data_IF_611724682595
#
_entry.id   IF_611724682595
#
_cell.length_a   1.000
_cell.length_b   1.000
_cell.length_c   1.000
_cell.angle_alpha   90.00
_cell.angle_beta   90.00
_cell.angle_gamma   90.00
#
_symmetry.space_group_name_H-M   'P 1'
#
loop_
_entity.id
_entity.type
_entity.pdbx_description
1 polymer ?
#
# COMPACT_ATOMS: atom_id res chain seq x y z
N UNK A 1 -22.75 16.78 -37.08
CA UNK A 1 -22.15 16.13 -36.43
C UNK A 1 -21.83 17.00 -35.20
N UNK A 2 -21.97 16.53 -33.90
CA UNK A 2 -21.93 17.54 -32.87
C UNK A 2 -20.40 17.38 -31.69
N UNK A 3 -20.04 18.31 -31.53
CA UNK A 3 -18.41 17.77 -30.91
C UNK A 3 -18.65 18.08 -29.89
N UNK A 4 -18.81 17.27 -29.15
CA UNK A 4 -18.96 17.16 -27.26
C UNK A 4 -17.48 16.98 -26.85
N UNK A 5 -16.93 17.70 -27.56
CA UNK A 5 -15.26 17.72 -26.77
C UNK A 5 -15.46 18.87 -25.92
N UNK A 6 -15.69 18.78 -24.57
CA UNK A 6 -16.05 19.94 -23.31
C UNK A 6 -17.19 19.40 -22.31
N UNK A 7 -18.24 18.26 -22.83
CA UNK A 7 -18.56 17.58 -21.67
C UNK A 7 -17.61 17.53 -20.53
N UNK A 8 -17.63 18.20 -19.67
CA UNK A 8 -17.44 18.45 -18.45
C UNK A 8 -16.71 17.12 -17.79
N UNK A 9 -15.50 16.60 -17.50
CA UNK A 9 -15.30 15.73 -16.51
C UNK A 9 -15.92 16.41 -15.57
N UNK A 10 -16.70 15.61 -15.00
CA UNK A 10 -17.55 15.56 -13.75
C UNK A 10 -16.46 14.92 -12.74
N UNK A 11 -15.72 15.09 -12.31
CA UNK A 11 -15.04 14.91 -11.20
C UNK A 11 -15.98 14.78 -9.79
N UNK A 12 -16.33 12.92 -9.63
CA UNK A 12 -17.69 12.90 -8.43
C UNK A 12 -16.94 13.30 -7.19
N UNK A 13 -17.63 14.06 -6.79
CA UNK A 13 -17.22 15.00 -5.06
C UNK A 13 -17.25 13.67 -4.32
N UNK A 14 -17.29 12.84 -4.82
CA UNK A 14 -16.77 11.43 -3.42
C UNK A 14 -16.70 10.22 -4.39
N UNK A 15 -15.45 10.15 -4.43
CA UNK A 15 -15.42 8.88 -5.00
C UNK A 15 -15.04 7.99 -4.17
N UNK A 16 -15.59 6.83 -3.43
CA UNK A 16 -15.26 6.02 -1.96
C UNK A 16 -13.95 5.23 -2.86
N UNK A 17 -13.01 4.77 -1.99
CA UNK A 17 -12.30 3.80 -2.70
C UNK A 17 -13.07 2.68 -2.44
N UNK A 18 -11.96 1.95 -3.68
CA UNK A 18 -12.82 0.70 -4.16
C UNK A 18 -11.93 -0.17 -4.17
N UNK A 19 -12.09 -1.49 -4.15
CA UNK A 19 -11.20 -2.41 -4.47
C UNK A 19 -10.37 -2.61 -5.36
N UNK A 20 -9.44 -3.22 -5.77
CA UNK A 20 -8.59 -3.13 -7.50
C UNK A 20 -8.17 -2.36 -8.10
N UNK A 21 -8.15 -1.09 -7.36
CA UNK A 21 -7.68 -0.21 -8.20
C UNK A 21 -6.55 0.32 -6.85
N UNK A 22 -5.51 0.89 -7.93
CA UNK A 22 -4.35 1.36 -7.46
C UNK A 22 -4.38 3.09 -6.90
N UNK A 23 -3.54 2.67 -5.47
CA UNK A 23 -3.71 4.31 -5.04
C UNK A 23 -2.22 4.67 -4.33
N UNK A 24 -2.11 5.85 -4.73
CA UNK A 24 -0.75 6.60 -3.92
C UNK A 24 -1.06 6.39 -2.40
N UNK A 25 -0.30 5.79 -1.58
CA UNK A 25 -0.17 6.16 -0.19
C UNK A 25 0.83 6.07 0.36
N UNK A 26 0.99 6.63 1.76
CA UNK A 26 2.13 6.79 2.76
C UNK A 26 1.92 6.16 3.63
N UNK A 27 3.35 5.16 3.74
CA UNK A 27 3.81 4.36 4.91
C UNK A 27 3.63 5.53 6.08
N UNK A 28 2.19 4.58 6.59
CA UNK A 28 2.41 5.53 7.90
C UNK A 28 3.29 4.99 9.13
N UNK A 29 3.16 3.67 9.54
CA UNK A 29 3.69 2.97 10.27
C UNK A 29 3.99 1.33 10.02
N UNK A 30 5.03 0.80 10.58
CA UNK A 30 5.29 -0.52 10.89
C UNK A 30 5.31 -0.97 12.14
N UNK A 31 4.68 -1.86 12.43
CA UNK A 31 4.65 -2.79 13.45
C UNK A 31 4.88 -4.18 13.58
N UNK A 32 5.79 -5.02 14.95
CA UNK A 32 5.25 -6.21 14.71
C UNK A 32 4.35 -6.73 15.63
N UNK A 33 3.24 -7.58 14.96
CA UNK A 33 2.09 -7.73 16.10
C UNK A 33 2.47 -9.82 15.44
N UNK A 34 1.76 -10.44 17.05
CA UNK A 34 1.71 -11.81 17.15
C UNK A 34 0.13 -12.00 16.79
N UNK A 35 -0.27 -12.41 15.98
CA UNK A 35 -1.70 -12.89 15.71
C UNK A 35 -1.70 -14.21 15.41
N UNK A 36 -2.49 -14.94 16.30
CA UNK A 36 -2.85 -16.49 16.03
C UNK A 36 -1.13 -17.41 16.47
N UNK A 37 -0.15 -16.76 17.01
CA UNK A 37 0.82 -17.29 17.21
C UNK A 37 2.33 -17.75 15.90
N UNK A 38 1.26 -16.09 14.70
CA UNK A 38 2.00 -15.76 13.96
C UNK A 38 2.62 -14.72 13.85
N UNK A 39 4.44 -13.90 14.12
CA UNK A 39 4.57 -12.56 14.39
C UNK A 39 4.57 -12.56 12.85
N UNK A 40 4.32 -11.51 12.42
CA UNK A 40 3.83 -10.62 11.38
C UNK A 40 4.40 -8.91 11.59
N UNK A 41 5.24 -8.48 10.64
CA UNK A 41 5.56 -6.78 10.49
C UNK A 41 3.82 -7.01 9.18
N UNK A 42 2.91 -5.96 10.64
CA UNK A 42 2.52 -5.04 9.67
C UNK A 42 2.80 -3.68 9.55
N UNK A 43 2.27 -3.52 7.88
CA UNK A 43 2.49 -2.25 7.23
C UNK A 43 1.56 -1.59 7.13
N UNK A 44 1.21 -0.45 7.63
CA UNK A 44 0.12 0.76 7.78
C UNK A 44 -0.13 1.51 6.62
N UNK A 45 -0.44 1.40 5.51
CA UNK A 45 -0.75 2.94 4.46
C UNK A 45 -1.69 3.85 4.33
N UNK A 46 -1.68 4.91 4.48
CA UNK A 46 -2.31 5.95 4.78
C UNK A 46 -2.95 6.29 3.29
N UNK A 47 -4.12 6.73 2.98
CA UNK A 47 -4.73 7.27 1.74
C UNK A 47 -5.32 7.92 1.74
N UNK A 48 -5.54 9.27 1.05
CA UNK A 48 -5.88 10.21 1.00
C UNK A 48 -6.93 10.22 -0.08
N UNK A 49 -7.53 10.44 -0.11
CA UNK A 49 -8.92 10.40 -1.72
C UNK A 49 -10.08 11.42 -1.06
N UNK A 50 -10.46 12.21 -1.98
CA UNK A 50 -11.22 13.93 -1.61
C UNK A 50 -11.06 14.11 -0.12
N UNK A 51 -9.89 14.15 0.56
CA UNK A 51 -10.43 14.57 2.04
C UNK A 51 -10.95 13.61 3.19
N UNK A 52 -10.59 12.62 2.19
CA UNK A 52 -10.90 10.93 3.65
C UNK A 52 -10.12 10.49 3.60
N UNK A 53 -9.26 10.20 4.66
CA UNK A 53 -8.19 9.32 4.92
C UNK A 53 -8.78 7.81 5.13
N UNK A 54 -7.86 6.65 4.53
CA UNK A 54 -8.22 5.42 5.01
C UNK A 54 -7.34 4.57 5.61
N UNK A 55 -6.84 3.98 6.24
CA UNK A 55 -5.59 2.74 6.70
C UNK A 55 -6.02 1.68 5.97
N UNK A 56 -4.92 1.62 5.14
CA UNK A 56 -4.80 -0.42 4.43
C UNK A 56 -4.12 -0.62 5.15
N UNK A 57 -3.88 -2.47 5.79
CA UNK A 57 -2.95 -2.55 6.25
C UNK A 57 -2.19 -3.87 5.22
N UNK A 58 -0.80 -4.03 5.12
CA UNK A 58 0.02 -5.27 4.60
C UNK A 58 0.76 -6.00 5.44
N UNK A 59 -0.35 -7.65 5.98
CA UNK A 59 0.60 -8.39 6.85
C UNK A 59 1.75 -9.16 6.14
N UNK A 60 2.87 -8.77 6.75
CA UNK A 60 4.10 -9.99 6.01
C UNK A 60 4.58 -10.97 7.25
N UNK A 61 4.36 -12.14 7.12
CA UNK A 61 4.74 -13.17 8.38
C UNK A 61 6.99 -13.05 8.22
N UNK A 62 7.23 -13.73 9.56
CA UNK A 62 8.65 -13.53 10.15
C UNK A 62 8.88 -15.16 9.26
N UNK A 63 8.00 -16.15 9.76
CA UNK A 63 8.07 -17.16 9.71
C UNK A 63 7.12 -17.66 8.49
N UNK A 64 7.28 -17.15 7.04
CA UNK A 64 5.96 -17.92 6.12
C UNK A 64 5.76 -18.93 5.88
N UNK A 65 4.65 -19.69 5.77
CA UNK A 65 4.42 -20.86 5.22
C UNK A 65 4.78 -21.27 3.83
N UNK A 66 4.61 -22.59 3.24
CA UNK A 66 5.22 -22.38 1.92
C UNK A 66 4.43 -22.30 0.93
N UNK A 67 3.48 -21.36 1.21
CA UNK A 67 3.12 -20.48 -0.45
C UNK A 67 3.06 -18.76 0.00
N UNK A 68 4.11 -18.37 1.28
CA UNK A 68 3.98 -17.08 1.61
C UNK A 68 5.42 -16.74 1.47
N UNK A 69 5.81 -15.36 1.10
CA UNK A 69 6.60 -14.34 0.87
C UNK A 69 6.89 -14.54 2.52
N UNK A 70 8.11 -14.42 3.05
CA UNK A 70 8.52 -14.15 4.26
C UNK A 70 9.41 -12.99 4.06
N UNK A 71 9.35 -11.75 5.13
CA UNK A 71 9.45 -10.48 5.03
C UNK A 71 10.92 -10.08 4.54
N UNK A 72 11.91 -11.07 4.67
CA UNK A 72 13.26 -10.64 3.94
C UNK A 72 12.89 -10.45 2.56
N UNK A 73 12.72 -11.78 2.02
CA UNK A 73 12.36 -11.67 0.59
C UNK A 73 11.28 -11.00 0.06
N UNK A 74 10.61 -9.99 0.78
CA UNK A 74 9.41 -9.22 0.66
C UNK A 74 10.20 -7.80 0.45
N UNK A 75 11.14 -7.49 1.19
CA UNK A 75 11.65 -6.44 1.33
C UNK A 75 12.45 -6.65 -0.08
N UNK A 76 13.37 -7.73 -0.21
CA UNK A 76 14.30 -7.81 -1.46
C UNK A 76 13.68 -7.56 -2.48
N UNK A 77 12.21 -7.90 -2.92
CA UNK A 77 11.64 -7.12 -4.02
C UNK A 77 10.66 -5.92 -4.13
N UNK A 78 11.35 -4.83 -2.91
CA UNK A 78 10.81 -3.68 -2.84
C UNK A 78 12.12 -2.84 -2.69
N UNK A 79 12.91 -2.27 -4.08
CA UNK A 79 14.25 -2.23 -3.93
C UNK A 79 15.04 -1.08 -2.88
N UNK A 80 13.76 -0.15 -2.44
CA UNK A 80 13.74 0.74 -1.42
C UNK A 80 13.90 0.75 0.18
N UNK A 81 13.58 -0.87 0.32
CA UNK A 81 13.60 -1.23 1.41
C UNK A 81 15.10 -1.51 1.84
N UNK A 82 15.41 -1.80 3.25
CA UNK A 82 16.95 -2.49 3.80
C UNK A 82 16.36 -3.67 3.48
N UNK A 83 16.74 -4.65 3.05
CA UNK A 83 17.26 -6.20 3.45
C UNK A 83 17.20 -6.54 5.11
N UNK A 84 18.01 -5.94 5.75
CA UNK A 84 17.33 -5.73 7.27
C UNK A 84 16.35 -5.39 7.32
N UNK A 85 15.85 -5.93 7.95
CA UNK A 85 13.90 -5.55 8.55
C UNK A 85 14.64 -4.85 10.16
N UNK A 86 15.32 -4.29 10.54
CA UNK A 86 16.19 -4.44 11.71
C UNK A 86 15.23 -2.73 11.92
N UNK A 87 15.29 -1.50 11.49
CA UNK A 87 14.88 -0.02 10.88
C UNK A 87 14.19 0.38 10.03
N UNK A 88 12.63 0.48 10.29
CA UNK A 88 11.74 0.96 9.53
C UNK A 88 11.77 2.35 9.29
N UNK A 89 12.20 2.79 10.13
CA UNK A 89 12.22 4.54 10.32
C UNK A 89 12.30 5.43 9.33
N UNK A 90 13.05 4.57 8.26
CA UNK A 90 13.80 5.45 6.66
C UNK A 90 12.48 5.45 5.92
N UNK A 91 11.54 4.23 5.48
CA UNK A 91 10.73 4.14 5.17
C UNK A 91 9.25 5.06 5.52
N UNK A 92 9.00 5.26 7.06
CA UNK A 92 8.40 6.39 7.21
C UNK A 92 7.75 7.17 6.50
N UNK A 93 6.59 8.06 6.30
CA UNK A 93 6.68 9.34 4.98
C UNK A 93 6.98 8.82 3.40
N UNK A 94 6.98 7.90 3.31
CA UNK A 94 7.73 7.88 1.73
C UNK A 94 6.10 7.13 1.12
N UNK A 95 6.30 7.88 -0.18
CA UNK A 95 4.93 7.61 -1.00
C UNK A 95 5.16 5.94 -1.76
N UNK A 96 4.10 5.61 -1.58
CA UNK A 96 4.02 4.23 -2.39
C UNK A 96 2.85 3.84 -3.48
N UNK A 97 2.67 3.35 -4.68
CA UNK A 97 1.89 2.49 -4.87
C UNK A 97 1.12 1.35 -4.46
N UNK A 98 -0.29 1.67 -4.20
CA UNK A 98 -0.41 0.30 -3.45
C UNK A 98 -1.83 0.12 -4.25
N UNK A 99 -1.94 -1.80 -4.34
CA UNK A 99 -3.14 -2.17 -5.29
C UNK A 99 -3.95 -2.54 -3.97
N UNK A 100 -4.93 -2.39 -3.96
CA UNK A 100 -6.21 -2.03 -2.69
C UNK A 100 -6.94 -3.56 -3.08
N UNK A 101 -6.88 -4.45 -1.67
CA UNK A 101 -7.71 -5.21 -2.22
C UNK A 101 -9.02 -5.12 -1.04
N UNK A 102 -10.42 -5.90 -0.93
CA UNK A 102 -11.28 -6.02 0.52
C UNK A 102 -11.54 -7.40 0.73
N UNK A 103 -11.66 -7.69 1.55
CA UNK A 103 -12.14 -8.98 2.16
C UNK A 103 -12.90 -8.90 3.62
N UNK A 104 -14.43 -9.17 3.50
CA UNK A 104 -15.57 -9.02 4.48
C UNK A 104 -15.41 -7.56 5.16
N UNK A 105 -15.96 -6.45 3.89
CA UNK A 105 -15.78 -5.47 3.98
C UNK A 105 -14.69 -4.60 4.47
N UNK A 106 -13.29 -4.97 4.74
CA UNK A 106 -12.33 -4.86 5.13
C UNK A 106 -11.02 -4.46 4.01
N UNK A 107 -10.36 -3.55 4.15
CA UNK A 107 -9.29 -2.77 3.07
C UNK A 107 -8.03 -3.77 3.69
N UNK A 108 -7.48 -3.95 2.27
CA UNK A 108 -5.99 -4.70 2.64
C UNK A 108 -5.06 -4.44 1.51
N UNK A 109 -4.00 -4.02 1.81
CA UNK A 109 -2.79 -3.68 0.61
C UNK A 109 -2.80 -5.05 -0.12
N UNK A 110 -3.02 -5.26 -1.26
CA UNK A 110 -2.85 -6.83 -2.23
C UNK A 110 -1.43 -6.98 -2.69
N UNK A 111 -1.13 -5.50 -3.09
CA UNK A 111 0.67 -5.38 -3.30
C UNK A 111 1.04 -3.82 -3.38
N UNK A 112 2.26 -3.66 -3.67
CA UNK A 112 2.73 -2.23 -3.49
C UNK A 112 4.10 -2.24 -4.31
N UNK A 113 4.23 -1.00 -5.03
CA UNK A 113 5.62 -0.29 -5.51
C UNK A 113 6.02 0.86 -5.22
N UNK A 114 7.20 1.00 -4.51
CA UNK A 114 7.65 2.29 -4.20
C UNK A 114 8.26 3.66 -5.39
N UNK A 115 7.95 4.52 -4.53
CA UNK A 115 7.81 5.67 -5.46
C UNK A 115 9.31 6.20 -5.01
N UNK A 116 10.17 7.18 -6.53
CA UNK A 116 10.70 8.26 -6.07
C UNK A 116 10.46 9.39 -5.76
N UNK A 117 11.36 10.61 -5.76
CA UNK A 117 11.00 11.84 -5.07
C UNK A 117 10.16 12.90 -6.33
N UNK A 118 9.99 12.08 -7.35
CA UNK A 118 9.29 12.58 -8.78
C UNK A 118 7.69 11.85 -8.80
N UNK A 119 7.23 10.65 -8.03
CA UNK A 119 6.10 9.81 -8.20
C UNK A 119 6.27 9.05 -9.49
N UNK A 120 7.63 8.95 -9.95
CA UNK A 120 8.05 7.81 -11.32
C UNK A 120 8.41 6.28 -9.60
N UNK A 121 8.08 5.35 -10.58
CA UNK A 121 7.88 3.56 -10.06
C UNK A 121 9.29 3.61 -9.86
N UNK A 122 9.92 3.07 -9.12
CA UNK A 122 11.23 2.59 -8.92
C UNK A 122 11.60 0.99 -9.30
N UNK A 123 12.57 1.13 -9.97
CA UNK A 123 12.62 -0.17 -11.14
C UNK A 123 13.99 -1.10 -10.42
#
# INVERSE_FOLDING_TARGET
MNNDRGQSLHIPSSTPIKENNIYVATLHSVIQTDFSGEIKHQFTYEIEVNNQIVYANRNIPTKPSANQLSIHDWLKRHSNYSASHENYEPYIDQKHLILLGQYNGNYYVQDVASLDAFGGVLS
#
